data_IF_449611784465
#
_entry.id   IF_449611784465
#
_cell.length_a   1.000
_cell.length_b   1.000
_cell.length_c   1.000
_cell.angle_alpha   90.00
_cell.angle_beta   90.00
_cell.angle_gamma   90.00
#
_symmetry.space_group_name_H-M   'P 1'
#
loop_
_entity.id
_entity.type
_entity.pdbx_description
1 polymer ?
#
# COMPACT_ATOMS: atom_id res chain seq x y z
N UNK A 1 29.63 -34.68 -25.33
CA UNK A 1 29.33 -33.06 -25.73
C UNK A 1 28.03 -33.14 -25.37
N UNK A 2 27.81 -32.81 -24.20
CA UNK A 2 26.04 -31.93 -23.60
C UNK A 2 25.94 -30.97 -24.22
N UNK A 3 25.57 -30.62 -25.51
CA UNK A 3 24.94 -29.35 -25.70
C UNK A 3 23.82 -28.95 -25.08
N UNK A 4 23.70 -27.65 -24.77
CA UNK A 4 22.66 -26.74 -24.10
C UNK A 4 21.55 -26.73 -25.14
N UNK A 5 20.12 -26.66 -24.97
CA UNK A 5 19.64 -26.18 -25.83
C UNK A 5 19.95 -24.67 -25.63
N UNK A 6 20.20 -24.19 -26.73
CA UNK A 6 20.48 -23.14 -27.55
C UNK A 6 19.04 -22.51 -27.06
N UNK A 7 19.26 -21.13 -26.14
CA UNK A 7 17.64 -20.40 -26.43
C UNK A 7 17.07 -20.30 -27.62
N UNK A 8 15.86 -20.25 -27.94
CA UNK A 8 15.46 -19.97 -28.75
C UNK A 8 14.91 -18.56 -28.95
N UNK A 9 14.78 -18.21 -29.60
CA UNK A 9 14.90 -16.39 -30.42
C UNK A 9 13.68 -16.25 -30.29
N UNK A 10 12.53 -16.24 -29.24
CA UNK A 10 11.68 -15.49 -29.22
C UNK A 10 10.68 -15.75 -27.94
N UNK A 11 11.98 -14.64 -27.12
CA UNK A 11 11.46 -13.90 -25.31
C UNK A 11 10.85 -12.84 -26.19
N UNK A 12 9.58 -13.03 -25.91
CA UNK A 12 9.05 -11.81 -26.04
C UNK A 12 8.74 -11.37 -24.95
N UNK A 13 9.45 -10.02 -24.48
CA UNK A 13 9.39 -9.51 -23.32
C UNK A 13 8.41 -9.16 -22.27
N UNK A 14 7.58 -9.88 -21.56
CA UNK A 14 6.68 -9.88 -20.54
C UNK A 14 6.88 -8.77 -20.03
N UNK A 15 5.67 -7.92 -20.31
CA UNK A 15 5.98 -6.41 -18.80
C UNK A 15 4.41 -7.15 -18.20
N UNK A 16 4.91 -6.72 -16.67
CA UNK A 16 4.12 -6.92 -15.43
C UNK A 16 3.03 -5.82 -15.78
N UNK A 17 1.69 -6.11 -15.38
CA UNK A 17 0.43 -4.88 -15.72
C UNK A 17 -0.27 -5.29 -14.48
N UNK A 18 -1.25 -4.22 -14.24
CA UNK A 18 -2.49 -3.77 -13.05
C UNK A 18 -3.42 -3.99 -14.22
N UNK A 19 -4.23 -5.03 -14.02
CA UNK A 19 -5.57 -5.44 -14.46
C UNK A 19 -6.82 -5.35 -14.08
N UNK A 20 -6.61 -5.50 -13.07
CA UNK A 20 -8.03 -4.97 -11.89
C UNK A 20 -7.36 -4.26 -10.09
N UNK A 21 -8.31 -3.78 -9.36
CA UNK A 21 -8.17 -3.37 -8.47
C UNK A 21 -9.24 -3.50 -7.38
N UNK A 22 -9.61 -3.80 -6.13
CA UNK A 22 -10.80 -4.53 -5.49
C UNK A 22 -10.49 -3.38 -4.02
N UNK A 23 -11.02 -2.86 -3.21
CA UNK A 23 -11.19 -2.69 -1.95
C UNK A 23 -11.52 -2.48 -1.10
N UNK A 24 -11.57 -2.18 0.22
CA UNK A 24 -12.53 -2.66 1.35
C UNK A 24 -11.84 -1.46 2.42
N UNK A 25 -12.97 -0.72 3.08
CA UNK A 25 -12.91 -0.42 4.21
C UNK A 25 -13.88 -0.20 5.18
N UNK A 26 -13.78 -0.26 6.24
CA UNK A 26 -14.71 -0.98 7.92
C UNK A 26 -15.98 0.25 7.44
N UNK A 27 -16.79 -0.19 7.71
CA UNK A 27 -18.05 1.09 8.13
C UNK A 27 -18.44 1.70 9.08
N UNK A 28 -17.82 1.41 9.83
CA UNK A 28 -17.49 2.16 11.39
C UNK A 28 -16.50 3.45 10.91
N UNK A 29 -17.34 4.56 11.40
CA UNK A 29 -16.44 5.77 10.97
C UNK A 29 -16.36 6.70 12.08
N UNK A 30 -14.65 6.43 12.54
CA UNK A 30 -14.22 7.59 13.62
C UNK A 30 -13.84 9.11 13.09
N UNK A 31 -14.82 9.90 13.84
CA UNK A 31 -14.89 11.23 13.10
C UNK A 31 -13.52 11.81 13.99
N UNK A 32 -13.37 13.50 13.62
CA UNK A 32 -12.77 14.50 14.65
C UNK A 32 -13.49 14.62 15.84
N UNK A 33 -14.87 14.83 16.22
CA UNK A 33 -15.37 15.15 16.68
C UNK A 33 -15.59 14.16 18.18
N UNK A 34 -15.85 12.59 17.43
CA UNK A 34 -15.72 11.54 18.09
C UNK A 34 -14.33 11.44 18.91
N UNK A 35 -12.82 11.99 18.24
CA UNK A 35 -11.49 11.97 19.05
C UNK A 35 -11.92 12.69 20.15
N UNK A 36 -12.24 13.96 19.50
CA UNK A 36 -11.73 14.69 20.75
C UNK A 36 -12.60 14.99 22.25
N UNK A 37 -13.63 13.77 22.05
CA UNK A 37 -13.67 13.12 23.49
C UNK A 37 -13.12 12.04 24.49
N UNK A 38 -11.94 11.52 23.39
CA UNK A 38 -10.82 10.36 23.87
C UNK A 38 -9.43 11.23 24.19
N UNK A 39 -9.09 12.46 23.40
CA UNK A 39 -8.01 12.88 23.62
C UNK A 39 -7.98 14.82 24.01
N UNK A 40 -7.16 15.52 24.30
CA UNK A 40 -7.32 16.63 24.32
C UNK A 40 -6.64 17.22 22.85
N UNK A 41 -7.71 17.32 21.60
CA UNK A 41 -7.58 17.62 20.25
C UNK A 41 -8.89 18.66 19.86
N UNK A 42 -8.92 18.89 18.51
CA UNK A 42 -10.25 19.67 18.29
C UNK A 42 -10.51 19.28 16.35
N UNK A 43 -11.48 19.11 16.00
CA UNK A 43 -11.42 19.12 13.95
C UNK A 43 -10.43 20.01 13.23
N UNK A 44 -10.39 21.30 14.37
CA UNK A 44 -9.30 22.39 13.53
C UNK A 44 -7.98 22.54 13.53
N UNK A 45 -7.98 21.70 14.66
CA UNK A 45 -5.99 20.97 14.95
C UNK A 45 -5.64 19.95 13.95
N UNK A 46 -6.79 18.87 14.12
CA UNK A 46 -6.19 17.74 13.40
C UNK A 46 -6.72 18.02 11.59
N UNK A 47 -7.27 19.08 11.17
CA UNK A 47 -7.62 19.43 9.46
C UNK A 47 -5.96 20.29 9.46
N UNK A 48 -6.30 21.25 10.02
CA UNK A 48 -4.52 22.17 9.74
C UNK A 48 -3.32 20.90 9.91
N UNK A 49 -3.23 20.07 10.76
CA UNK A 49 -2.06 19.85 11.10
C UNK A 49 -1.77 18.33 9.98
N UNK A 50 -2.93 18.00 9.71
CA UNK A 50 -2.66 16.16 9.07
C UNK A 50 -4.10 16.42 8.05
N UNK A 51 -4.69 17.10 7.70
CA UNK A 51 -5.85 16.69 6.80
C UNK A 51 -6.90 15.49 6.86
N UNK A 52 -7.06 15.18 7.92
CA UNK A 52 -7.83 13.94 8.19
C UNK A 52 -9.26 14.33 8.63
N UNK A 53 -10.41 14.39 8.26
CA UNK A 53 -11.43 14.64 8.57
C UNK A 53 -12.17 12.84 9.39
N UNK A 54 -11.90 11.70 8.48
CA UNK A 54 -12.49 10.96 9.18
C UNK A 54 -11.51 9.96 9.46
N UNK A 55 -11.56 8.71 9.91
CA UNK A 55 -10.78 7.55 9.65
C UNK A 55 -11.76 6.55 9.39
N UNK A 56 -11.93 4.72 9.17
CA UNK A 56 -12.54 3.61 8.70
C UNK A 56 -12.00 2.59 9.91
N UNK A 57 -12.90 2.37 11.04
CA UNK A 57 -12.23 1.57 12.06
C UNK A 57 -13.17 0.14 11.95
N UNK A 58 -12.22 -0.98 12.28
CA UNK A 58 -13.07 -2.62 11.67
C UNK A 58 -13.01 -2.77 13.55
N UNK A 59 -14.36 -2.71 13.65
CA UNK A 59 -14.54 -2.44 15.42
C UNK A 59 -15.13 -3.84 15.99
N UNK A 60 -15.28 -4.79 14.90
CA UNK A 60 -16.32 -6.17 14.82
C UNK A 60 -15.08 -7.43 15.71
N UNK A 61 -15.44 -7.80 16.85
CA UNK A 61 -15.15 -8.30 17.50
C UNK A 61 -13.84 -9.86 16.58
N UNK A 62 -13.28 -10.30 16.92
CA UNK A 62 -12.49 -11.67 16.15
C UNK A 62 -12.27 -11.26 14.74
N UNK A 63 -12.47 -9.93 14.29
CA UNK A 63 -11.85 -9.96 12.91
C UNK A 63 -10.57 -9.08 12.61
N UNK A 64 -10.12 -9.91 12.00
CA UNK A 64 -8.33 -9.09 11.71
C UNK A 64 -7.98 -8.40 10.22
N UNK A 65 -6.89 -8.24 10.24
CA UNK A 65 -6.46 -7.95 8.71
C UNK A 65 -6.88 -8.86 7.39
N UNK A 66 -7.00 -10.00 7.80
CA UNK A 66 -7.41 -11.45 6.73
C UNK A 66 -8.65 -10.56 6.37
N UNK A 67 -9.53 -10.46 6.81
CA UNK A 67 -10.75 -10.29 6.74
C UNK A 67 -10.78 -9.09 5.88
N UNK A 68 -10.08 -7.93 6.45
CA UNK A 68 -10.36 -6.96 5.20
C UNK A 68 -9.82 -7.33 3.89
N UNK A 69 -8.84 -8.01 4.20
CA UNK A 69 -7.87 -8.64 2.92
C UNK A 69 -8.65 -9.27 1.74
N UNK A 70 -9.16 -10.06 2.69
CA UNK A 70 -10.65 -11.10 1.95
C UNK A 70 -11.35 -10.47 1.02
N UNK A 71 -12.14 -9.73 1.92
CA UNK A 71 -12.70 -8.40 1.03
C UNK A 71 -12.06 -7.93 0.14
N UNK A 72 -11.23 -7.16 -0.10
CA UNK A 72 -10.72 -6.92 -1.05
C UNK A 72 -10.66 -7.38 -2.11
N UNK A 73 -10.03 -8.74 -1.85
CA UNK A 73 -9.41 -9.08 -3.11
C UNK A 73 -10.82 -10.34 -3.56
N UNK A 74 -11.66 -10.48 -2.91
CA UNK A 74 -13.37 -10.89 -3.03
C UNK A 74 -13.65 -10.27 -4.49
N UNK A 75 -13.64 -8.70 -3.61
CA UNK A 75 -14.19 -7.71 -4.92
C UNK A 75 -13.38 -7.62 -6.12
N UNK A 76 -12.31 -7.71 -5.91
CA UNK A 76 -10.83 -7.99 -6.92
C UNK A 76 -11.44 -9.15 -7.89
N UNK A 77 -11.76 -10.13 -7.85
CA UNK A 77 -11.79 -11.25 -8.15
C UNK A 77 -13.40 -11.14 -9.05
N UNK A 78 -14.29 -10.66 -8.18
CA UNK A 78 -15.74 -10.65 -8.38
C UNK A 78 -15.74 -9.33 -9.79
N UNK A 79 -14.80 -8.39 -9.69
CA UNK A 79 -14.76 -6.96 -10.77
C UNK A 79 -13.98 -7.91 -12.17
N UNK A 80 -12.80 -8.52 -12.02
CA UNK A 80 -12.58 -8.98 -12.94
C UNK A 80 -12.58 -9.94 -13.75
N UNK A 81 -13.54 -10.86 -13.06
CA UNK A 81 -14.15 -12.15 -13.49
C UNK A 81 -12.80 -13.01 -13.47
N UNK A 82 -12.09 -12.55 -12.69
CA UNK A 82 -10.94 -13.84 -13.07
C UNK A 82 -11.19 -14.90 -12.18
N UNK A 83 -10.74 -16.47 -12.81
CA UNK A 83 -11.21 -17.38 -12.17
C UNK A 83 -9.73 -17.76 -10.84
N UNK A 84 -10.95 -18.08 -9.80
CA UNK A 84 -9.89 -18.12 -8.61
C UNK A 84 -8.79 -19.02 -8.50
N UNK A 85 -8.66 -20.24 -9.59
CA UNK A 85 -7.75 -21.72 -9.51
C UNK A 85 -7.00 -20.89 -10.64
N UNK A 86 -7.27 -19.81 -11.26
CA UNK A 86 -6.21 -19.11 -12.45
C UNK A 86 -4.89 -18.71 -11.91
N UNK A 87 -5.29 -18.29 -9.98
CA UNK A 87 -4.38 -17.50 -9.80
C UNK A 87 -2.93 -18.61 -8.91
N UNK A 88 -1.77 -18.10 -9.56
CA UNK A 88 -0.47 -18.52 -9.17
C UNK A 88 -0.08 -18.14 -7.59
N UNK A 89 -0.15 -16.98 -7.30
CA UNK A 89 0.59 -16.68 -6.27
C UNK A 89 -0.68 -15.33 -5.24
N UNK A 90 -0.48 -15.45 -4.33
CA UNK A 90 -1.36 -13.88 -3.18
C UNK A 90 -0.06 -13.54 -2.24
N UNK A 91 0.46 -12.18 -2.36
CA UNK A 91 1.05 -11.42 -1.35
C UNK A 91 0.43 -10.39 -0.80
N UNK A 92 0.46 -10.97 0.60
CA UNK A 92 -0.15 -10.22 1.44
C UNK A 92 0.96 -9.08 1.83
N UNK A 93 1.01 -7.45 1.71
CA UNK A 93 1.95 -6.92 2.72
C UNK A 93 0.92 -6.59 4.19
N UNK A 94 1.45 -6.37 5.34
CA UNK A 94 0.92 -5.98 6.86
C UNK A 94 2.23 -5.74 7.42
N UNK A 95 1.39 -4.45 8.76
CA UNK A 95 2.29 -4.60 10.11
C UNK A 95 1.56 -5.05 10.88
N UNK A 96 0.65 -5.46 10.89
CA UNK A 96 -0.69 -6.07 11.63
C UNK A 96 -1.35 -6.98 11.21
N UNK A 97 -0.52 -8.07 11.45
CA UNK A 97 -1.48 -9.57 10.59
C UNK A 97 -1.63 -10.57 11.65
N UNK A 98 -2.86 -11.01 11.53
CA UNK A 98 -3.32 -11.81 12.76
C UNK A 98 -2.91 -11.84 13.56
N UNK A 99 -1.80 -13.20 12.79
CA UNK A 99 -1.25 -13.79 13.81
C UNK A 99 0.45 -13.75 13.05
N UNK A 100 1.14 -14.36 14.31
CA UNK A 100 2.73 -14.55 13.87
C UNK A 100 3.24 -15.52 12.82
N UNK A 101 2.11 -16.57 12.93
CA UNK A 101 2.30 -17.68 11.59
C UNK A 101 0.35 -18.43 12.26
N UNK A 102 0.05 -18.52 11.20
CA UNK A 102 0.22 -18.80 10.22
C UNK A 102 -0.12 -17.15 9.65
N UNK A 103 0.56 -17.55 8.65
CA UNK A 103 0.39 -16.06 7.27
C UNK A 103 -0.96 -15.47 6.89
N UNK A 104 -1.27 -14.08 7.09
CA UNK A 104 -2.40 -13.73 6.23
C UNK A 104 -2.92 -14.20 5.04
N UNK A 105 -1.84 -14.04 3.66
CA UNK A 105 -1.79 -14.68 3.36
C UNK A 105 -2.05 -16.10 3.01
N UNK A 106 -1.91 -17.08 4.09
CA UNK A 106 -2.32 -18.79 3.86
C UNK A 106 -3.76 -18.53 4.76
N UNK A 107 -4.50 -17.95 5.51
CA UNK A 107 -5.94 -17.69 5.55
C UNK A 107 -6.28 -16.52 5.08
N UNK A 108 -5.94 -16.21 3.90
CA UNK A 108 -6.76 -15.45 2.59
C UNK A 108 -6.83 -16.28 1.25
N UNK A 109 -6.06 -17.03 1.20
CA UNK A 109 -5.89 -18.18 0.61
C UNK A 109 -7.20 -18.87 0.52
N UNK A 110 -7.07 -19.73 1.90
CA UNK A 110 -8.13 -20.86 2.11
C UNK A 110 -9.71 -19.88 2.37
N UNK A 111 -9.51 -19.16 3.17
CA UNK A 111 -10.87 -18.18 2.74
C UNK A 111 -11.54 -17.85 1.38
N UNK A 112 -10.55 -17.95 0.47
CA UNK A 112 -11.24 -17.54 -1.11
C UNK A 112 -11.13 -18.99 -1.93
N UNK A 113 -11.02 -19.89 -1.29
CA UNK A 113 -10.91 -21.21 -1.93
C UNK A 113 -9.46 -21.59 -3.11
N UNK A 114 -8.70 -20.94 -3.17
CA UNK A 114 -7.67 -20.39 -4.29
C UNK A 114 -6.36 -21.61 -4.41
N UNK A 115 -7.11 -22.63 -5.00
CA UNK A 115 -6.21 -24.42 -4.65
C UNK A 115 -5.22 -24.13 -5.21
N UNK A 116 -4.26 -23.07 -6.30
CA UNK A 116 -3.44 -23.32 -7.25
C UNK A 116 -2.57 -22.23 -6.78
N UNK A 117 -2.96 -20.89 -5.87
CA UNK A 117 -1.92 -20.31 -5.37
C UNK A 117 -0.90 -20.76 -4.48
N UNK A 118 -0.04 -20.35 -3.85
CA UNK A 118 0.72 -20.20 -2.67
C UNK A 118 0.68 -19.05 -2.36
N UNK A 119 1.17 -18.66 -0.70
CA UNK A 119 1.31 -16.94 -0.61
C UNK A 119 2.14 -16.73 0.66
N UNK A 120 2.31 -15.74 0.84
CA UNK A 120 3.40 -14.82 1.56
C UNK A 120 3.02 -13.49 2.18
N UNK A 121 3.59 -13.16 3.61
CA UNK A 121 3.43 -11.71 3.96
C UNK A 121 4.37 -11.40 3.85
N UNK A 122 4.22 -10.19 3.41
CA UNK A 122 5.50 -8.69 3.27
C UNK A 122 5.56 -8.10 4.24
N UNK A 123 6.83 -7.93 4.81
CA UNK A 123 6.70 -6.36 5.92
C UNK A 123 7.76 -5.60 4.98
N UNK A 124 7.21 -4.49 5.00
CA UNK A 124 7.93 -3.07 4.96
C UNK A 124 7.39 -1.62 4.97
N UNK A 125 6.29 -2.25 6.24
CA UNK A 125 5.88 -0.69 6.80
C UNK A 125 5.08 -0.27 5.37
N UNK A 126 4.55 1.39 5.66
CA UNK A 126 3.90 2.00 4.42
C UNK A 126 4.46 2.00 2.72
N UNK A 127 5.61 1.19 3.15
CA UNK A 127 5.98 0.81 1.57
C UNK A 127 5.49 -0.37 1.18
N UNK A 128 4.81 -1.24 2.03
CA UNK A 128 4.44 -2.47 1.95
C UNK A 128 4.11 -2.66 0.05
N UNK A 129 3.00 -2.09 -0.29
CA UNK A 129 2.45 -1.84 -1.33
C UNK A 129 3.64 -1.72 -2.53
N UNK A 130 4.48 -0.82 -2.77
CA UNK A 130 5.60 -0.77 -3.36
C UNK A 130 6.40 -1.76 -3.59
N UNK A 131 7.22 -2.64 -2.36
CA UNK A 131 7.67 -3.70 -2.54
C UNK A 131 6.80 -5.04 -2.94
N UNK A 132 5.74 -5.11 -2.55
CA UNK A 132 4.91 -6.19 -3.05
C UNK A 132 4.90 -6.06 -4.43
N UNK A 133 4.33 -5.09 -5.13
CA UNK A 133 4.51 -4.64 -6.91
C UNK A 133 5.28 -4.86 -7.45
N UNK A 134 6.79 -4.51 -6.77
CA UNK A 134 7.80 -4.96 -7.43
C UNK A 134 8.31 -6.88 -7.45
N UNK A 135 8.02 -7.55 -6.43
CA UNK A 135 8.23 -8.74 -6.73
C UNK A 135 7.60 -9.49 -7.32
N UNK A 136 6.19 -9.22 -7.44
CA UNK A 136 5.16 -9.33 -7.90
C UNK A 136 5.26 -9.23 -9.87
N UNK A 137 5.85 -7.66 -10.02
CA UNK A 137 6.39 -7.87 -11.35
C UNK A 137 6.97 -8.46 -11.88
N UNK A 138 8.42 -9.03 -11.12
CA UNK A 138 9.34 -9.73 -10.99
C UNK A 138 9.02 -10.77 -11.18
N UNK A 139 8.04 -11.82 -10.54
CA UNK A 139 7.38 -12.98 -10.67
C UNK A 139 6.59 -12.78 -11.63
N UNK A 140 5.77 -12.26 -12.64
CA UNK A 140 5.60 -12.19 -13.72
C UNK A 140 6.42 -12.09 -14.93
N UNK A 141 7.29 -11.18 -14.87
CA UNK A 141 8.36 -11.25 -16.10
C UNK A 141 9.15 -12.11 -16.09
N UNK A 142 9.42 -13.04 -14.83
CA UNK A 142 10.29 -13.75 -15.15
C UNK A 142 9.78 -15.34 -16.28
N UNK A 143 8.23 -14.90 -16.88
CA UNK A 143 7.63 -15.87 -17.08
C UNK A 143 6.94 -17.31 -16.53
N UNK A 144 7.26 -17.39 -15.24
CA UNK A 144 6.80 -18.94 -14.37
C UNK A 144 5.71 -18.54 -13.81
N UNK A 145 4.79 -17.02 -13.63
CA UNK A 145 3.55 -17.02 -13.18
C UNK A 145 3.03 -15.87 -13.93
N UNK A 146 1.16 -16.31 -13.93
CA UNK A 146 0.48 -15.59 -15.28
C UNK A 146 0.17 -14.59 -14.17
N UNK A 147 -0.23 -14.76 -12.86
CA UNK A 147 -1.00 -13.84 -11.96
C UNK A 147 -1.09 -13.97 -10.66
N UNK A 148 -0.97 -12.56 -10.23
CA UNK A 148 -0.47 -12.58 -8.67
C UNK A 148 -1.50 -11.60 -8.40
N UNK A 149 -2.12 -12.70 -7.00
CA UNK A 149 -2.61 -11.32 -6.35
C UNK A 149 -1.80 -10.65 -5.46
N UNK A 150 -1.66 -9.07 -5.16
CA UNK A 150 -1.07 -8.14 -4.58
C UNK A 150 -1.96 -7.38 -3.58
N UNK A 151 -1.92 -7.59 -2.53
CA UNK A 151 -2.73 -6.60 -1.00
C UNK A 151 -2.27 -6.21 -0.18
N UNK A 152 -2.51 -4.78 0.06
CA UNK A 152 -2.28 -4.72 1.24
C UNK A 152 -3.09 -4.16 1.83
N UNK A 153 -3.35 -4.30 3.27
CA UNK A 153 -4.26 -4.33 4.55
C UNK A 153 -3.46 -4.39 6.00
N UNK A 154 -4.36 -3.14 6.44
CA UNK A 154 -3.45 -3.08 8.06
C UNK A 154 -4.58 -2.88 8.81
N UNK A 155 -5.31 -3.57 10.20
CA UNK A 155 -5.95 -2.95 10.87
C UNK A 155 -4.88 -2.35 12.16
N UNK A 156 -4.37 -0.98 11.57
CA UNK A 156 -3.87 -0.03 12.53
C UNK A 156 -4.42 0.16 13.66
N UNK A 157 -5.83 0.30 13.81
CA UNK A 157 -6.52 0.82 15.34
C UNK A 157 -6.18 -0.50 16.48
N UNK A 158 -5.61 -1.39 15.62
CA UNK A 158 -5.08 -2.43 16.30
C UNK A 158 -3.74 -1.96 17.60
N UNK A 159 -3.38 -0.99 17.01
CA UNK A 159 -1.48 -1.02 17.66
C UNK A 159 -1.68 0.16 17.79
N UNK A 160 -2.85 1.05 17.70
CA UNK A 160 -2.87 2.67 17.71
C UNK A 160 -3.31 2.86 19.73
N UNK A 161 -2.65 3.40 20.03
CA UNK A 161 -2.43 4.30 21.53
C UNK A 161 -3.53 5.56 21.41
N UNK A 162 -4.91 4.92 21.76
CA UNK A 162 -5.91 5.94 21.49
C UNK A 162 -6.10 7.15 22.91
N UNK A 163 -4.89 6.83 23.99
CA UNK A 163 -4.47 7.91 24.92
C UNK A 163 -3.20 8.84 24.38
N UNK A 164 -2.56 8.49 22.97
CA UNK A 164 -1.61 9.44 22.65
C UNK A 164 -1.99 10.21 21.47
N UNK A 165 -2.24 11.78 21.25
CA UNK A 165 -3.14 12.37 20.62
C UNK A 165 -1.82 12.29 19.22
N UNK A 166 -0.40 12.35 19.53
CA UNK A 166 0.20 12.30 18.67
C UNK A 166 0.31 10.90 17.47
N UNK A 167 -0.43 10.12 17.63
CA UNK A 167 -0.80 8.99 16.89
C UNK A 167 -2.47 8.72 16.23
N UNK A 168 -3.00 8.33 17.58
CA UNK A 168 -4.80 8.17 17.16
C UNK A 168 -5.21 9.18 16.41
N UNK A 169 -4.67 10.34 15.93
CA UNK A 169 -5.53 11.29 15.09
C UNK A 169 -5.16 10.57 13.76
N UNK A 170 -3.84 9.98 13.25
CA UNK A 170 -4.01 9.67 12.17
C UNK A 170 -4.15 8.62 11.55
N UNK A 171 -4.15 7.27 11.99
CA UNK A 171 -4.31 5.70 11.39
C UNK A 171 -5.78 5.49 11.43
N UNK A 172 -5.87 5.04 10.06
CA UNK A 172 -7.43 3.98 9.94
C UNK A 172 -6.83 2.94 9.32
N UNK A 173 -7.99 1.60 9.43
CA UNK A 173 -8.36 0.69 8.41
C UNK A 173 -8.66 0.26 7.99
N UNK A 174 -8.01 -0.49 6.76
CA UNK A 174 -8.20 -0.99 5.39
C UNK A 174 -7.28 -1.67 4.52
N UNK A 175 -7.76 -2.04 3.50
CA UNK A 175 -7.37 -3.14 2.50
C UNK A 175 -7.73 -2.48 0.41
N UNK A 176 -6.52 -2.90 -0.03
CA UNK A 176 -7.01 -2.94 -1.05
C UNK A 176 -6.14 -3.89 -1.62
N UNK A 177 -6.78 -4.06 -2.84
CA UNK A 177 -6.07 -5.67 -3.80
C UNK A 177 -5.84 -5.40 -5.05
N UNK A 178 -4.68 -5.49 -5.77
CA UNK A 178 -4.37 -5.62 -7.27
C UNK A 178 -4.28 -6.89 -8.21
N UNK A 179 -4.73 -7.10 -9.09
CA UNK A 179 -4.09 -8.33 -9.89
C UNK A 179 -2.96 -8.00 -11.36
N UNK A 180 -2.07 -8.59 -10.63
CA UNK A 180 -0.65 -8.57 -11.88
C UNK A 180 -0.86 -9.20 -12.46
N UNK A 181 -0.67 -9.40 -14.03
CA UNK A 181 -0.49 -9.94 -15.13
C UNK A 181 0.40 -10.13 -16.00
N UNK A 182 1.08 -10.75 -16.76
CA UNK A 182 1.69 -10.48 -17.74
C UNK A 182 1.24 -10.48 -19.08
N UNK A 183 1.81 -9.39 -19.67
CA UNK A 183 0.92 -8.95 -21.30
C UNK A 183 2.68 -8.90 -21.91
N UNK A 184 2.25 -9.24 -23.70
CA UNK A 184 3.63 -8.78 -24.35
C UNK A 184 3.33 -7.34 -24.92
N UNK A 185 2.24 -6.79 -24.65
CA UNK A 185 2.15 -5.35 -25.39
C UNK A 185 3.13 -4.65 -24.44
N UNK A 186 4.39 -3.72 -25.88
CA UNK A 186 5.07 -2.61 -25.31
C UNK A 186 4.66 -1.67 -24.61
N UNK A 187 5.52 -1.09 -23.79
CA UNK A 187 5.12 0.50 -23.26
C UNK A 187 3.98 0.52 -22.38
N UNK A 188 3.56 -0.74 -21.82
CA UNK A 188 2.51 -0.54 -20.52
C UNK A 188 2.81 -1.34 -19.39
N UNK A 189 2.16 -1.28 -18.22
CA UNK A 189 2.27 -1.94 -16.89
C UNK A 189 3.78 -1.18 -16.12
N UNK A 190 4.30 -1.83 -15.18
CA UNK A 190 5.39 -1.49 -14.17
C UNK A 190 6.38 -1.14 -15.18
N UNK A 191 7.13 -0.06 -15.02
CA UNK A 191 8.00 0.45 -16.27
C UNK A 191 9.36 0.59 -15.44
N UNK A 192 9.42 0.55 -14.23
CA UNK A 192 10.59 0.94 -13.54
C UNK A 192 10.42 1.24 -11.96
N UNK A 193 10.95 0.37 -11.04
CA UNK A 193 10.55 0.51 -9.46
C UNK A 193 12.31 0.94 -9.19
N UNK A 194 12.25 1.44 -7.79
CA UNK A 194 13.73 1.73 -7.19
C UNK A 194 13.40 1.80 -5.76
N UNK A 195 13.71 0.69 -4.42
CA UNK A 195 13.66 0.63 -3.47
C UNK A 195 14.77 0.84 -2.58
N UNK A 196 14.77 1.46 -1.28
CA UNK A 196 15.80 2.03 -0.05
C UNK A 196 15.50 1.49 0.94
N UNK A 197 16.37 1.18 2.17
CA UNK A 197 16.53 1.01 3.07
C UNK A 197 17.15 1.75 3.56
N UNK A 198 16.87 2.29 5.24
CA UNK A 198 17.80 3.13 6.24
C UNK A 198 17.57 2.72 7.05
N UNK A 199 18.20 1.55 7.66
CA UNK A 199 18.12 0.54 9.21
C UNK A 199 18.47 1.83 10.31
N UNK A 200 18.84 2.78 9.99
CA UNK A 200 18.83 4.00 11.35
C UNK A 200 17.53 4.46 11.57
N UNK A 201 16.35 4.36 10.90
CA UNK A 201 14.95 4.94 11.54
C UNK A 201 14.10 4.30 12.50
N UNK A 202 15.24 3.14 12.55
CA UNK A 202 14.29 2.18 14.27
C UNK A 202 14.04 3.15 15.41
N UNK A 203 14.97 4.08 15.81
CA UNK A 203 14.43 4.72 16.99
C UNK A 203 13.23 5.43 16.72
N UNK A 204 12.66 6.06 15.63
CA UNK A 204 11.56 6.79 15.00
C UNK A 204 10.48 6.62 15.35
N UNK A 205 10.77 5.53 14.22
CA UNK A 205 9.22 4.80 14.20
C UNK A 205 9.16 3.39 14.11
N UNK A 206 8.47 2.76 15.25
CA UNK A 206 8.68 1.57 15.80
C UNK A 206 7.57 1.20 16.49
N UNK A 207 7.36 -0.70 16.56
CA UNK A 207 6.43 -0.62 17.91
C UNK A 207 7.70 -1.92 18.75
N UNK A 208 7.55 -1.07 20.14
CA UNK A 208 8.81 -1.96 21.35
C UNK A 208 8.66 -3.19 21.08
N UNK A 209 6.99 -3.75 21.85
CA UNK A 209 7.05 -4.87 22.30
C UNK A 209 6.42 -5.93 21.07
N UNK A 210 6.33 -7.26 20.99
CA UNK A 210 6.00 -8.08 20.36
C UNK A 210 6.44 -9.39 19.34
N UNK A 211 8.04 -8.74 19.23
CA UNK A 211 9.06 -9.11 18.66
C UNK A 211 10.19 -10.44 19.54
N UNK A 212 10.91 -10.67 18.86
CA UNK A 212 12.04 -11.60 19.90
C UNK A 212 12.84 -11.04 20.56
N UNK A 213 12.72 -9.61 20.63
CA UNK A 213 13.88 -8.63 21.19
C UNK A 213 12.54 -8.23 22.31
N UNK A 214 11.32 -7.81 22.44
CA UNK A 214 10.93 -8.00 23.66
C UNK A 214 9.79 -8.59 23.44
N UNK A 215 9.33 -9.51 24.01
CA UNK A 215 8.19 -10.01 23.72
C UNK A 215 7.26 -9.99 24.61
N UNK A 216 5.72 -9.86 24.35
CA UNK A 216 5.01 -9.84 25.12
C UNK A 216 4.71 -10.18 26.40
N UNK A 217 4.45 -9.52 27.70
CA UNK A 217 4.62 -9.95 28.72
C UNK A 217 3.53 -8.67 29.68
N UNK A 218 3.21 -8.85 30.98
CA UNK A 218 2.59 -7.67 31.80
C UNK A 218 3.36 -6.94 31.99
N UNK A 219 4.73 -6.78 31.86
CA UNK A 219 5.54 -5.77 32.06
C UNK A 219 5.00 -4.93 30.64
N UNK A 220 5.31 -5.28 29.84
CA UNK A 220 5.38 -4.62 28.64
C UNK A 220 4.06 -3.89 27.89
N UNK A 221 2.79 -4.74 28.57
CA UNK A 221 1.80 -4.14 28.72
C UNK A 221 0.80 -3.37 29.21
N UNK A 222 2.00 -3.04 30.53
CA UNK A 222 1.77 -1.94 31.86
C UNK A 222 2.14 -0.62 31.14
N UNK A 223 3.24 -0.95 30.50
CA UNK A 223 4.18 -0.09 29.54
C UNK A 223 4.13 0.32 28.30
N UNK A 224 2.80 0.22 28.09
CA UNK A 224 1.94 0.49 26.59
C UNK A 224 3.07 0.36 25.63
N UNK A 225 3.94 -0.65 25.61
CA UNK A 225 5.19 -1.28 24.61
C UNK A 225 4.66 -1.18 23.38
N UNK A 226 3.92 -2.14 23.55
CA UNK A 226 2.80 -2.63 22.14
C UNK A 226 2.34 -1.73 21.61
N UNK A 227 2.51 -0.74 21.45
CA UNK A 227 1.52 0.31 20.66
C UNK A 227 2.69 0.74 20.24
N UNK A 228 2.20 1.56 18.60
CA UNK A 228 3.03 2.13 18.07
C UNK A 228 3.51 3.48 18.41
N UNK A 229 4.95 3.42 18.23
CA UNK A 229 5.95 4.86 18.44
C UNK A 229 6.29 5.47 17.33
N UNK A 230 6.08 7.11 17.35
CA UNK A 230 7.07 8.04 16.34
C UNK A 230 6.89 9.08 16.86
N UNK A 231 8.16 9.56 16.13
CA UNK A 231 8.41 10.60 16.62
C UNK A 231 8.81 11.65 15.34
N UNK A 232 7.29 12.57 15.16
CA UNK A 232 6.58 12.95 14.34
C UNK A 232 7.35 13.36 13.19
N UNK A 233 8.01 14.98 13.74
CA UNK A 233 9.19 15.60 13.53
C UNK A 233 9.90 15.51 12.52
N UNK A 234 11.18 14.27 13.10
CA UNK A 234 12.00 13.33 12.16
C UNK A 234 10.92 12.73 11.55
N UNK A 235 10.28 11.93 11.02
CA UNK A 235 9.82 11.41 10.45
C UNK A 235 9.40 12.17 9.12
N UNK A 236 8.33 13.60 9.36
CA UNK A 236 8.10 14.24 8.28
C UNK A 236 9.27 14.81 7.57
N UNK A 237 10.81 14.83 8.36
CA UNK A 237 11.51 15.51 7.40
C UNK A 237 12.34 14.12 6.32
N UNK A 238 12.26 13.34 7.51
CA UNK A 238 12.50 12.20 6.35
C UNK A 238 11.89 11.96 5.26
N UNK A 239 11.03 11.94 5.33
CA UNK A 239 9.43 11.37 4.34
C UNK A 239 9.41 12.42 3.53
N UNK A 240 9.22 13.61 4.17
CA UNK A 240 9.38 15.09 2.59
C UNK A 240 10.28 14.97 1.75
N UNK A 241 11.75 14.55 2.78
CA UNK A 241 13.06 14.48 1.49
C UNK A 241 13.06 13.53 0.79
N UNK A 242 12.53 12.27 1.21
CA UNK A 242 12.95 11.37 0.88
C UNK A 242 12.23 10.80 -0.50
N UNK A 243 10.73 10.85 -0.73
CA UNK A 243 9.50 11.07 -1.17
C UNK A 243 9.53 11.81 -2.42
N UNK A 244 10.07 13.07 -2.06
CA UNK A 244 10.45 14.38 -3.13
C UNK A 244 11.62 13.63 -4.22
N UNK A 245 12.87 13.19 -3.06
CA UNK A 245 14.18 13.18 -4.38
C UNK A 245 13.76 11.78 -4.47
N UNK A 246 12.30 10.87 -4.48
CA UNK A 246 12.64 9.51 -5.13
C UNK A 246 11.40 9.62 -6.18
N UNK A 247 10.40 11.18 -6.38
CA UNK A 247 9.87 11.38 -7.69
C UNK A 247 10.34 12.06 -8.43
N UNK A 248 11.54 12.50 -8.06
CA UNK A 248 12.62 13.29 -9.08
C UNK A 248 13.40 12.26 -9.52
N UNK A 249 14.01 11.37 -8.93
CA UNK A 249 14.99 10.49 -9.42
C UNK A 249 14.10 9.35 -10.67
N UNK A 250 12.71 8.74 -9.81
CA UNK A 250 12.33 7.84 -11.16
C UNK A 250 11.64 8.66 -12.36
N UNK A 251 11.50 9.91 -12.02
CA UNK A 251 11.48 10.75 -13.53
C UNK A 251 12.47 11.17 -14.02
N UNK A 252 13.65 11.29 -13.66
CA UNK A 252 14.72 10.93 -14.33
C UNK A 252 15.52 9.85 -15.09
N UNK A 253 15.16 9.03 -14.20
CA UNK A 253 15.68 7.66 -14.92
C UNK A 253 14.65 7.61 -15.68
N UNK A 254 13.78 7.45 -16.19
CA UNK A 254 12.79 7.34 -17.22
C UNK A 254 12.66 8.46 -18.32
N UNK A 255 13.57 9.54 -18.12
CA UNK A 255 13.74 10.92 -19.13
C UNK A 255 12.37 11.32 -19.20
N UNK A 256 11.57 11.72 -17.84
CA UNK A 256 9.87 11.95 -18.33
C UNK A 256 10.39 13.08 -17.25
N UNK A 257 9.61 14.43 -17.52
CA UNK A 257 8.95 15.65 -16.89
C UNK A 257 7.87 15.76 -16.13
N UNK A 258 7.96 16.31 -14.91
CA UNK A 258 6.06 16.65 -14.44
C UNK A 258 4.95 16.99 -15.33
N UNK A 259 5.43 17.48 -16.54
CA UNK A 259 4.08 17.94 -17.19
C UNK A 259 3.65 16.38 -18.23
N UNK A 260 4.72 15.15 -18.24
CA UNK A 260 4.84 13.91 -18.79
C UNK A 260 3.87 12.97 -17.87
N UNK A 261 3.80 13.41 -16.37
CA UNK A 261 3.31 12.70 -15.18
C UNK A 261 1.38 13.15 -15.41
N UNK A 262 0.62 11.99 -15.65
CA UNK A 262 -0.35 12.18 -15.60
C UNK A 262 -1.37 11.97 -13.78
N UNK A 263 -0.81 11.14 -13.12
CA UNK A 263 -0.91 11.58 -11.63
C UNK A 263 0.14 10.90 -10.84
N UNK A 264 0.03 11.61 -9.72
CA UNK A 264 1.08 11.14 -8.71
C UNK A 264 0.10 10.41 -7.30
N UNK A 265 0.45 9.01 -7.25
CA UNK A 265 -0.11 8.83 -5.90
C UNK A 265 0.95 8.63 -5.24
N UNK A 266 0.67 9.11 -3.60
CA UNK A 266 1.72 9.41 -2.69
C UNK A 266 1.01 8.07 -1.67
N UNK A 267 2.11 7.53 -0.85
CA UNK A 267 1.77 6.92 0.48
C UNK A 267 0.94 8.36 1.40
N UNK A 268 -0.31 8.10 1.98
CA UNK A 268 -1.16 8.86 3.08
C UNK A 268 -1.24 8.99 4.32
N UNK A 269 0.65 9.37 4.73
CA UNK A 269 0.55 9.74 5.60
C UNK A 269 -0.33 11.04 6.68
N UNK A 270 0.20 12.17 5.94
CA UNK A 270 0.07 13.15 6.59
C UNK A 270 -0.49 14.67 4.84
N UNK A 271 -1.46 14.88 4.55
CA UNK A 271 -1.65 16.46 3.68
C UNK A 271 -0.82 17.20 3.44
N UNK A 272 0.22 17.67 4.67
CA UNK A 272 1.47 18.42 4.50
C UNK A 272 2.36 17.69 3.94
N UNK A 273 3.36 16.63 4.00
CA UNK A 273 3.70 15.94 3.76
C UNK A 273 3.46 15.67 1.94
N UNK A 274 2.22 15.33 1.41
CA UNK A 274 1.58 14.95 0.06
C UNK A 274 2.03 16.30 -0.73
N UNK A 275 1.54 17.47 0.24
CA UNK A 275 1.61 18.49 -0.50
C UNK A 275 2.78 19.02 -0.88
N UNK A 276 3.88 18.91 -0.01
CA UNK A 276 5.58 18.84 0.19
C UNK A 276 5.94 18.38 -0.84
N UNK A 277 5.68 17.48 -1.01
CA UNK A 277 6.59 16.19 -1.88
C UNK A 277 5.94 16.68 -3.52
N UNK A 278 4.52 17.38 -3.72
CA UNK A 278 3.95 17.36 -4.63
C UNK A 278 5.11 18.59 -5.75
N UNK A 279 5.19 19.86 -4.36
CA UNK A 279 5.64 21.05 -4.61
C UNK A 279 6.80 20.80 -4.85
N UNK A 280 7.97 19.64 -4.47
CA UNK A 280 9.15 19.68 -4.15
C UNK A 280 9.08 19.37 -5.74
N UNK A 281 8.39 17.91 -6.09
CA UNK A 281 8.74 17.02 -7.09
C UNK A 281 8.64 18.19 -8.68
N UNK A 282 7.88 19.25 -8.33
CA UNK A 282 7.23 20.23 -8.95
C UNK A 282 6.41 19.71 -10.01
N UNK A 283 5.36 18.52 -9.40
CA UNK A 283 4.08 18.17 -9.93
C UNK A 283 3.22 18.94 -9.38
N UNK A 284 1.63 19.56 -10.34
CA UNK A 284 0.91 20.28 -9.84
C UNK A 284 0.19 19.64 -8.41
N UNK A 285 -0.62 20.39 -8.01
CA UNK A 285 -1.29 19.18 -6.48
C UNK A 285 -2.52 18.73 -7.46
N UNK A 286 -2.99 19.13 -8.50
CA UNK A 286 -4.33 18.84 -9.33
C UNK A 286 -3.83 17.26 -9.93
N UNK A 287 -2.90 16.76 -9.91
CA UNK A 287 -2.17 15.65 -10.71
C UNK A 287 -1.43 14.45 -9.27
N UNK A 288 -2.25 15.08 -8.13
CA UNK A 288 -2.02 13.95 -7.13
C UNK A 288 -3.66 13.63 -6.67
N UNK A 289 -3.54 11.75 -6.98
CA UNK A 289 -4.51 11.42 -6.19
C UNK A 289 -4.41 11.60 -4.35
N UNK A 290 -5.45 12.06 -4.02
CA UNK A 290 -5.61 12.20 -2.92
C UNK A 290 -6.89 11.86 -1.94
N UNK A 291 -6.81 10.74 -0.76
CA UNK A 291 -8.20 10.59 -0.26
C UNK A 291 -8.06 10.39 1.48
N UNK A 292 -7.15 11.28 1.81
CA UNK A 292 -6.48 11.01 3.09
C UNK A 292 -7.75 11.57 4.22
N UNK A 293 -8.45 12.36 3.42
CA UNK A 293 -9.08 13.33 4.53
C UNK A 293 -10.23 11.83 4.50
N UNK A 294 -10.77 11.09 3.96
CA UNK A 294 -11.93 9.72 4.45
C UNK A 294 -11.22 8.42 5.22
N UNK A 295 -9.82 8.39 4.89
CA UNK A 295 -9.43 7.14 5.36
C UNK A 295 -8.64 7.18 6.19
N UNK A 296 -8.13 8.23 6.34
CA UNK A 296 -6.53 8.96 7.33
C UNK A 296 -5.42 8.03 6.67
N UNK A 297 -3.96 7.72 7.55
CA UNK A 297 -2.98 6.75 6.96
C UNK A 297 -3.44 5.04 7.40
N UNK A 298 -4.22 4.50 6.31
CA UNK A 298 -4.09 2.70 6.34
C UNK A 298 -2.34 2.03 5.84
N UNK A 299 -1.81 2.71 6.17
CA UNK A 299 0.17 2.12 5.90
C UNK A 299 -0.37 1.82 4.63
N UNK A 300 0.08 0.81 4.71
CA UNK A 300 0.48 0.12 2.78
C UNK A 300 -0.45 0.18 2.18
N UNK A 301 -1.95 0.16 2.45
CA UNK A 301 -3.31 0.33 2.01
C UNK A 301 -3.60 1.53 1.25
N UNK A 302 -2.74 2.39 1.15
CA UNK A 302 -2.75 4.40 1.61
C UNK A 302 -3.01 4.41 -0.56
N UNK A 303 -2.03 3.75 -1.34
CA UNK A 303 -1.60 3.65 -2.67
C UNK A 303 -2.77 2.97 -3.41
N UNK A 304 -2.97 1.74 -3.17
CA UNK A 304 -4.27 1.17 -3.70
C UNK A 304 -5.83 1.33 -3.42
N UNK A 305 -5.85 1.83 -2.39
CA UNK A 305 -7.29 2.69 -1.58
C UNK A 305 -7.00 4.00 -2.68
N UNK A 306 -6.00 4.50 -2.95
CA UNK A 306 -6.44 5.72 -3.11
C UNK A 306 -6.68 5.12 -5.04
N UNK A 307 -6.02 4.64 -5.52
CA UNK A 307 -6.61 3.86 -7.06
C UNK A 307 -8.00 3.36 -7.25
N UNK A 308 -8.30 2.69 -6.02
CA UNK A 308 -9.20 1.68 -5.98
C UNK A 308 -10.50 3.28 -5.85
N UNK A 309 -10.43 4.24 -4.92
CA UNK A 309 -11.45 5.29 -5.21
C UNK A 309 -11.29 6.15 -6.94
N UNK A 310 -10.30 6.48 -6.96
CA UNK A 310 -10.43 7.11 -8.17
C UNK A 310 -10.12 6.60 -9.50
N UNK A 311 -10.37 5.02 -9.68
CA UNK A 311 -10.32 4.10 -10.89
C UNK A 311 -10.55 4.40 -12.40
N UNK A 312 -12.17 5.32 -11.62
CA UNK A 312 -12.72 5.66 -12.51
C UNK A 312 -11.70 6.92 -13.76
N UNK A 313 -11.63 7.82 -12.65
CA UNK A 313 -10.26 8.73 -13.63
C UNK A 313 -9.45 8.22 -14.19
N UNK A 314 -8.50 7.06 -14.13
CA UNK A 314 -7.31 6.39 -14.80
C UNK A 314 -7.71 5.79 -15.80
N UNK A 315 -7.08 6.36 -16.91
CA UNK A 315 -7.24 6.06 -18.71
C UNK A 315 -6.03 5.15 -19.23
N UNK A 316 -6.48 3.78 -19.78
CA UNK A 316 -5.03 3.26 -20.82
C UNK A 316 -4.13 4.65 -21.09
N UNK A 317 -2.52 4.46 -20.62
CA UNK A 317 -1.45 5.05 -21.47
C UNK A 317 -1.02 6.18 -20.43
N UNK A 318 -1.96 6.44 -19.18
CA UNK A 318 -1.53 7.18 -18.13
C UNK A 318 -0.44 6.88 -17.22
N UNK A 319 0.85 7.80 -17.40
CA UNK A 319 1.50 7.84 -16.72
C UNK A 319 1.23 8.42 -15.01
N UNK A 320 2.00 6.91 -14.12
CA UNK A 320 1.49 6.90 -12.89
C UNK A 320 2.55 7.06 -12.12
N UNK A 321 3.05 7.96 -11.06
CA UNK A 321 4.05 7.74 -10.43
C UNK A 321 3.63 7.25 -8.52
N UNK A 322 4.08 6.02 -8.13
CA UNK A 322 3.75 5.82 -6.67
C UNK A 322 5.17 5.72 -6.17
N UNK A 323 5.06 6.43 -4.62
CA UNK A 323 6.17 7.02 -4.09
C UNK A 323 5.60 6.78 -2.58
N UNK A 324 6.39 6.46 -1.98
CA UNK A 324 5.89 5.70 -0.14
C UNK A 324 7.59 5.89 0.91
N UNK A 325 7.00 6.31 1.85
CA UNK A 325 7.82 6.37 2.62
C UNK A 325 7.51 5.61 4.05
N UNK A 326 8.61 4.98 4.68
CA UNK A 326 7.67 3.71 5.98
C UNK A 326 8.71 3.42 6.81
N UNK A 327 8.27 2.91 8.08
CA UNK A 327 9.18 2.33 9.29
C UNK A 327 10.22 1.43 8.60
N UNK A 328 11.67 1.75 9.40
CA UNK A 328 12.75 0.96 8.75
C UNK A 328 14.23 1.97 8.88
N UNK A 329 14.41 2.96 8.08
CA UNK A 329 13.19 3.73 7.43
C UNK A 329 13.34 2.90 5.97
N UNK A 330 12.20 2.90 5.36
CA UNK A 330 11.97 2.57 3.87
C UNK A 330 11.46 3.10 2.78
N UNK A 331 11.80 3.52 1.73
CA UNK A 331 11.06 4.55 1.14
C UNK A 331 11.43 4.36 -0.49
N UNK A 332 10.84 4.92 -1.78
CA UNK A 332 11.04 4.42 -3.22
C UNK A 332 9.77 5.14 -3.79
N UNK A 333 10.34 4.65 -4.80
CA UNK A 333 9.25 5.34 -6.09
C UNK A 333 9.31 4.20 -7.35
N UNK A 334 7.88 3.77 -8.43
CA UNK A 334 7.35 2.91 -8.96
C UNK A 334 7.36 3.96 -9.99
N UNK A 335 7.10 3.64 -11.51
CA UNK A 335 6.91 4.13 -12.65
C UNK A 335 5.79 2.82 -13.28
N UNK A 336 4.44 2.98 -13.51
CA UNK A 336 3.59 2.50 -14.19
C UNK A 336 2.94 3.26 -15.38
N UNK A 337 2.82 2.67 -16.25
CA UNK A 337 2.12 2.70 -17.58
C UNK A 337 0.48 2.28 -17.79
N UNK A 338 -0.60 2.76 -17.34
CA UNK A 338 -1.38 2.12 -16.76
C UNK A 338 -2.29 1.40 -17.77
N UNK A 339 -2.45 0.36 -17.98
CA UNK A 339 -2.96 -0.65 -18.25
C UNK A 339 -4.49 -0.48 -19.14
N UNK A 340 -5.43 -0.01 -18.66
CA UNK A 340 -6.75 -0.32 -18.75
C UNK A 340 -7.55 1.42 -18.76
N UNK A 341 -8.59 1.62 -19.31
CA UNK A 341 -9.68 2.53 -19.12
C UNK A 341 -10.49 2.06 -17.59
N UNK A 342 -10.48 3.11 -16.93
CA UNK A 342 -11.32 3.17 -15.62
C UNK A 342 -12.68 2.71 -15.49
N UNK A 343 -12.70 3.82 -16.22
CA UNK A 343 -14.19 4.06 -16.38
C UNK A 343 -15.47 2.82 -16.39
N UNK A 344 -14.53 2.15 -18.04
CA UNK A 344 -15.19 0.65 -18.17
C UNK A 344 -14.94 -0.20 -17.07
N UNK A 345 -13.81 0.15 -15.85
CA UNK A 345 -13.72 -1.41 -15.31
C UNK A 345 -14.74 -1.26 -14.29
N UNK A 346 -15.11 0.25 -13.35
CA UNK A 346 -16.53 0.15 -13.38
C UNK A 346 -17.45 0.03 -13.03
N UNK A 347 -17.89 0.44 -14.27
CA UNK A 347 -19.40 0.09 -14.88
C UNK A 347 -19.36 -1.15 -14.69
N UNK A 348 -18.78 -2.39 -14.63
CA UNK A 348 -18.78 -3.48 -14.26
C UNK A 348 -19.54 -4.14 -13.37
N UNK A 349 -19.56 -3.30 -12.58
CA UNK A 349 -19.89 -3.70 -10.63
C UNK A 349 -21.19 -3.36 -10.71
#
# INVERSE_FOLDING_TARGET
>A
RHSFPTRRSSDLKINAIITGIGGYVPDYVLTNEELSRMVDTTDEWIMERVGIKERRILTEEGLGTSYMARKAAKQLLEKTGADPDSIDALIVTTTTPDYKFPSTASIVIGKLDLKNAFGFDFSAACCGFLYSLDVASTMIQSGRYKRVIVIAADKMSSIVDYTDRQTCVLFGDGAAAVLVEGTTEENVGVQDSFLRTNGKGLPFLHMKAGGSVCPTSQFTVDRRLHYLYQEGRTVFKYAVTSMSSDVQEILKRNNLTGDDVSWVVPHEANLRIIEAVAKRANVPLEKVIINIQHYGNTSAATIPLALWDEEAKLKKGDNLIFTAFGAGFVHGASFCKWAYDGASAVAKK
#
